data_IF_125882381258
#
_entry.id   IF_125882381258
#
_cell.length_a   1.000
_cell.length_b   1.000
_cell.length_c   1.000
_cell.angle_alpha   90.00
_cell.angle_beta   90.00
_cell.angle_gamma   90.00
#
_symmetry.space_group_name_H-M   'P 1'
#
loop_
_entity.id
_entity.type
_entity.pdbx_description
1 polymer ?
#
# COMPACT_ATOMS: atom_id res chain seq x y z
N UNK A 1 12.74 0.83 -11.70
CA UNK A 1 12.29 1.42 -10.86
C UNK A 1 10.76 0.63 -10.79
N UNK A 2 10.35 0.13 -9.09
CA UNK A 2 9.09 -1.23 -9.29
C UNK A 2 7.85 -0.37 -9.17
N UNK A 3 6.79 -0.62 -9.80
CA UNK A 3 6.10 0.15 -10.13
C UNK A 3 4.46 -1.10 -9.56
N UNK A 4 4.94 -2.46 -9.99
CA UNK A 4 3.24 -3.37 -9.56
C UNK A 4 4.36 -4.41 -9.83
N UNK A 5 3.57 -5.19 -8.56
CA UNK A 5 4.02 -6.86 -8.54
C UNK A 5 3.09 -7.45 -8.83
N UNK A 6 3.42 -8.47 -9.19
CA UNK A 6 2.05 -9.65 -9.28
C UNK A 6 2.69 -10.78 -9.23
N UNK A 7 2.69 -11.55 -8.39
CA UNK A 7 2.47 -13.03 -7.73
C UNK A 7 1.63 -13.78 -7.02
N UNK A 8 2.42 -14.49 -6.03
CA UNK A 8 1.46 -15.37 -4.95
C UNK A 8 1.84 -14.61 -3.29
N UNK A 9 0.88 -13.98 -2.62
CA UNK A 9 0.99 -13.74 -1.18
C UNK A 9 0.95 -14.79 -0.32
N UNK A 10 2.70 -14.19 0.09
CA UNK A 10 3.25 -15.72 0.57
C UNK A 10 3.15 -15.27 2.40
N UNK A 11 3.04 -14.07 2.80
CA UNK A 11 2.60 -13.88 4.17
C UNK A 11 2.05 -11.90 4.18
N UNK A 12 1.51 -11.89 5.50
CA UNK A 12 1.65 -10.62 5.81
C UNK A 12 1.27 -10.22 7.02
N UNK A 13 1.93 -8.94 7.60
CA UNK A 13 2.16 -8.70 8.83
C UNK A 13 0.99 -7.24 9.15
N UNK A 14 1.14 -7.06 10.22
CA UNK A 14 0.24 -5.55 10.76
C UNK A 14 0.60 -4.23 10.08
N UNK A 15 1.75 -4.18 9.21
CA UNK A 15 1.91 -3.05 8.22
C UNK A 15 2.50 -3.11 6.70
N UNK A 16 2.51 -4.83 6.45
CA UNK A 16 2.99 -5.06 5.26
C UNK A 16 2.64 -6.55 4.82
N UNK A 17 3.38 -6.35 3.86
CA UNK A 17 2.81 -8.20 3.21
C UNK A 17 4.41 -8.24 2.29
N UNK A 18 4.39 -9.60 2.45
CA UNK A 18 5.58 -10.45 1.10
C UNK A 18 4.81 -10.94 0.23
N UNK A 19 5.14 -10.70 -1.17
CA UNK A 19 5.04 -11.24 -2.21
C UNK A 19 5.97 -11.59 -2.89
N UNK A 20 5.86 -12.99 -3.22
CA UNK A 20 6.37 -14.17 -4.00
C UNK A 20 6.59 -13.75 -5.33
N UNK A 21 7.39 -13.33 -6.41
CA UNK A 21 7.07 -13.28 -7.66
C UNK A 21 8.62 -14.00 -8.34
N UNK A 22 7.68 -14.94 -8.73
CA UNK A 22 9.07 -16.21 -9.22
C UNK A 22 10.20 -17.31 -8.27
N UNK A 23 9.99 -16.83 -7.02
CA UNK A 23 10.99 -17.20 -5.82
C UNK A 23 11.80 -16.51 -5.13
N UNK A 24 11.33 -14.83 -5.23
CA UNK A 24 11.80 -13.49 -4.49
C UNK A 24 10.77 -12.88 -4.06
N UNK A 25 11.27 -13.10 -2.87
CA UNK A 25 9.99 -12.32 -1.66
C UNK A 25 9.70 -10.71 -2.07
N UNK A 26 9.36 -10.02 -2.38
CA UNK A 26 9.37 -8.66 -1.82
C UNK A 26 8.24 -7.86 -0.62
N UNK A 27 9.04 -7.72 0.00
CA UNK A 27 8.35 -6.88 1.01
C UNK A 27 7.77 -6.08 0.52
N UNK A 28 6.79 -5.24 0.66
CA UNK A 28 5.99 -3.96 1.10
C UNK A 28 4.88 -3.75 1.99
N UNK A 29 5.36 -2.97 2.21
CA UNK A 29 4.43 -1.37 3.46
C UNK A 29 3.04 -1.29 2.68
N UNK A 30 1.89 -1.39 3.08
CA UNK A 30 0.69 -1.34 3.26
C UNK A 30 -0.12 -0.67 4.11
N UNK A 31 -1.38 0.40 3.41
CA UNK A 31 -2.05 0.44 4.77
C UNK A 31 -3.28 -0.06 5.06
N UNK A 32 -3.69 0.04 6.17
CA UNK A 32 -4.71 -1.10 6.58
C UNK A 32 -5.90 -1.12 5.80
N UNK A 33 -5.92 -0.35 5.04
CA UNK A 33 -7.09 -0.35 4.19
C UNK A 33 -6.66 -1.64 2.75
N UNK A 34 -5.60 -1.39 2.25
CA UNK A 34 -4.88 -2.32 1.40
C UNK A 34 -4.44 -3.55 1.74
N UNK A 35 -4.27 -3.78 2.96
CA UNK A 35 -4.33 -5.14 3.73
C UNK A 35 -5.39 -5.69 3.95
N UNK A 36 -6.55 -5.08 4.24
CA UNK A 36 -7.81 -5.91 4.31
C UNK A 36 -8.69 -6.29 3.15
N UNK A 37 -7.57 -6.23 1.57
CA UNK A 37 -7.96 -6.34 0.68
C UNK A 37 -7.19 -7.64 -0.12
N UNK A 38 -6.60 -7.89 0.67
CA UNK A 38 -5.43 -8.83 0.03
C UNK A 38 -5.85 -10.23 -0.02
N UNK A 39 -5.98 -11.47 -0.45
CA UNK A 39 -6.20 -12.53 -0.63
C UNK A 39 -5.28 -13.32 0.47
N UNK A 40 -6.43 -14.25 0.36
CA UNK A 40 -5.62 -15.44 1.69
C UNK A 40 -3.81 -16.06 0.95
N UNK A 41 -3.26 -16.61 2.04
CA UNK A 41 -1.51 -16.95 2.12
C UNK A 41 -1.52 -17.85 0.37
N UNK A 42 -1.09 -17.57 0.00
CA UNK A 42 -1.08 -18.44 -1.34
C UNK A 42 -1.55 -18.40 -2.65
N UNK A 43 -2.33 -17.13 -2.29
CA UNK A 43 -3.52 -16.93 -3.65
C UNK A 43 -2.74 -16.15 -4.50
N UNK A 44 -3.40 -15.70 -5.47
CA UNK A 44 -2.49 -14.50 -6.68
C UNK A 44 -2.73 -13.47 -6.08
N UNK A 45 -2.01 -12.39 -6.16
CA UNK A 45 -2.08 -11.01 -6.07
C UNK A 45 -1.44 -10.28 -6.86
N UNK A 46 -1.81 -9.02 -7.40
CA UNK A 46 -0.99 -8.18 -7.63
C UNK A 46 -1.80 -6.46 -6.88
N UNK A 47 -0.42 -6.27 -6.92
CA UNK A 47 -0.78 -4.51 -6.27
C UNK A 47 0.17 -3.26 -7.11
N UNK A 48 -0.28 -2.31 -6.75
CA UNK A 48 0.59 -0.65 -7.91
C UNK A 48 1.80 -0.76 -6.56
N UNK A 49 2.75 -0.17 -6.91
CA UNK A 49 3.95 -0.56 -5.93
C UNK A 49 4.17 1.27 -6.52
N UNK A 50 4.37 2.47 -5.44
CA UNK A 50 5.68 3.00 -5.35
C UNK A 50 6.71 2.94 -4.52
N UNK A 51 8.13 3.28 -5.67
CA UNK A 51 9.43 3.00 -4.77
C UNK A 51 9.97 3.68 -3.95
N UNK A 52 10.17 4.12 -3.04
CA UNK A 52 11.01 5.32 -2.12
C UNK A 52 12.48 4.24 -2.12
N UNK A 53 13.63 5.28 -3.02
CA UNK A 53 15.06 5.09 -2.56
C UNK A 53 15.53 6.38 -1.86
N UNK A 54 16.44 5.90 -0.18
CA UNK A 54 16.83 6.51 0.43
C UNK A 54 18.29 6.08 0.05
N UNK A 55 19.37 6.63 0.91
CA UNK A 55 20.62 6.65 1.13
C UNK A 55 21.09 5.28 1.85
N UNK A 56 20.09 4.41 2.82
CA UNK A 56 20.81 3.84 3.61
C UNK A 56 19.69 2.02 3.32
N UNK A 57 18.56 2.58 1.87
CA UNK A 57 17.50 1.23 2.00
C UNK A 57 16.67 1.89 0.76
N UNK A 58 15.53 0.63 0.22
CA UNK A 58 14.81 0.77 -0.35
C UNK A 58 13.45 0.49 -0.04
N UNK A 59 12.39 1.08 -0.30
CA UNK A 59 11.50 1.41 0.77
C UNK A 59 10.23 0.82 -0.82
N UNK A 60 9.26 -0.17 -0.42
CA UNK A 60 8.20 -0.57 -1.64
C UNK A 60 7.01 -0.14 -0.84
N UNK A 61 5.99 0.45 -1.04
CA UNK A 61 4.56 0.76 -0.50
C UNK A 61 3.83 0.28 -1.91
N UNK A 62 3.32 -0.32 -1.63
CA UNK A 62 1.95 -1.18 -2.17
C UNK A 62 0.17 -0.57 -1.98
N UNK A 63 -0.58 -0.83 -3.27
CA UNK A 63 -1.84 -0.23 -3.21
C UNK A 63 -2.56 -1.21 -4.13
N UNK A 64 -3.57 -1.61 -3.24
CA UNK A 64 -4.79 -2.61 -4.10
C UNK A 64 -5.42 -1.72 -5.50
N UNK A 65 -5.54 -0.36 -4.74
CA UNK A 65 -5.63 0.29 -6.64
C UNK A 65 -4.87 1.96 -7.06
N UNK A 66 -5.70 2.16 -7.96
CA UNK A 66 -4.52 3.21 -8.45
C UNK A 66 -5.21 4.73 -7.62
N UNK A 67 -6.55 4.82 -6.99
CA UNK A 67 -6.51 5.93 -6.35
C UNK A 67 -5.70 6.01 -5.25
N UNK A 68 -5.33 5.01 -4.15
CA UNK A 68 -5.25 5.36 -3.64
C UNK A 68 -3.08 5.16 -3.40
N UNK A 69 -2.87 4.96 -4.47
CA UNK A 69 -1.95 5.31 -5.40
C UNK A 69 -1.39 6.78 -5.23
N UNK A 70 -2.58 7.44 -6.21
CA UNK A 70 -2.72 8.74 -6.50
C UNK A 70 -2.31 9.52 -5.43
N UNK A 71 -3.59 9.57 -3.91
CA UNK A 71 -3.61 9.93 -2.61
C UNK A 71 -2.01 9.72 -2.24
N UNK A 72 -1.12 9.21 -1.86
CA UNK A 72 0.12 8.51 -1.36
C UNK A 72 0.80 9.23 -2.15
N UNK A 73 1.36 9.34 -3.11
CA UNK A 73 2.05 10.13 -3.88
C UNK A 73 1.65 12.01 -3.64
N UNK A 74 0.37 12.23 -3.77
CA UNK A 74 0.08 13.65 -3.34
C UNK A 74 0.39 13.97 -1.34
N UNK A 75 0.34 12.94 -1.06
CA UNK A 75 0.15 13.07 0.72
C UNK A 75 1.66 13.06 0.91
N UNK A 76 2.36 12.29 0.25
CA UNK A 76 4.20 12.41 0.74
C UNK A 76 5.05 13.56 -0.20
N UNK A 77 3.85 14.30 -1.11
CA UNK A 77 4.54 15.64 -1.71
C UNK A 77 4.40 16.94 -0.54
N UNK A 78 3.65 16.74 0.51
CA UNK A 78 3.43 17.59 1.12
C UNK A 78 4.57 17.61 2.23
N UNK A 79 5.24 18.86 2.66
CA UNK A 79 6.08 18.86 3.59
C UNK A 79 6.33 18.42 5.04
N UNK A 80 6.92 17.60 5.46
CA UNK A 80 7.02 16.90 6.74
C UNK A 80 5.97 15.69 6.58
N UNK A 81 5.38 15.18 5.57
CA UNK A 81 4.40 13.96 5.69
C UNK A 81 5.37 13.20 4.86
N UNK A 82 5.75 11.84 5.74
CA UNK A 82 6.96 10.91 5.21
C UNK A 82 5.45 9.83 4.65
N UNK A 83 6.51 8.61 4.15
CA UNK A 83 5.32 7.53 3.72
C UNK A 83 4.85 6.53 4.76
N UNK A 84 4.99 6.81 6.36
CA UNK A 84 4.62 6.00 7.12
C UNK A 84 3.00 6.97 7.64
N UNK A 85 3.48 7.95 7.41
CA UNK A 85 2.53 9.26 7.59
C UNK A 85 1.47 9.08 7.21
N UNK A 86 1.98 9.03 5.48
CA UNK A 86 1.22 9.10 4.35
C UNK A 86 -0.21 7.79 4.51
N UNK A 87 0.77 6.78 4.41
CA UNK A 87 -0.47 5.64 4.85
C UNK A 87 -0.86 5.67 6.05
N UNK A 88 -0.74 6.04 6.95
CA UNK A 88 -1.83 6.45 8.18
C UNK A 88 -2.68 7.24 7.71
N UNK A 89 -2.13 8.19 7.18
CA UNK A 89 -3.32 9.32 5.92
C UNK A 89 -4.48 8.93 5.64
N UNK A 90 -3.80 8.01 4.84
CA UNK A 90 -5.19 7.32 3.58
C UNK A 90 -5.95 6.51 4.60
N UNK A 91 -5.77 5.39 5.55
CA UNK A 91 -6.32 4.86 6.21
C UNK A 91 -7.69 5.49 6.87
N UNK A 92 -7.05 7.11 7.65
CA UNK A 92 -8.49 7.82 7.76
C UNK A 92 -9.11 8.32 6.99
N UNK A 93 -8.41 9.03 5.94
CA UNK A 93 -9.13 9.32 4.78
C UNK A 93 -10.01 8.53 3.90
N UNK A 94 -9.78 7.24 4.06
CA UNK A 94 -10.46 6.52 3.39
C UNK A 94 -12.10 6.11 4.15
N UNK A 95 -11.63 6.04 5.95
CA UNK A 95 -13.00 5.99 6.61
C UNK A 95 -13.85 7.00 6.67
N UNK A 96 -13.39 8.17 6.64
CA UNK A 96 -13.74 9.59 6.73
C UNK A 96 -14.62 9.87 5.09
N UNK A 97 -14.23 9.25 3.80
CA UNK A 97 -14.74 9.52 2.62
C UNK A 97 -16.11 8.53 2.90
N UNK A 98 -16.01 7.51 3.23
CA UNK A 98 -17.19 6.51 3.63
C UNK A 98 -17.94 6.98 4.46
N UNK A 99 -18.17 7.37 5.91
CA UNK A 99 -18.74 8.03 6.64
C UNK A 99 -19.67 9.12 5.90
N UNK A 100 -18.58 10.36 5.23
CA UNK A 100 -19.64 11.37 4.31
C UNK A 100 -20.41 10.86 3.51
N UNK A 101 -19.90 9.82 2.60
CA UNK A 101 -20.95 9.14 1.88
C UNK A 101 -22.28 8.69 2.16
N UNK A 102 -22.19 7.75 3.21
CA UNK A 102 -23.37 7.36 4.17
C UNK A 102 -24.65 7.94 4.75
N UNK A 103 -23.63 9.65 4.97
CA UNK A 103 -24.38 10.41 5.62
C UNK A 103 -25.21 11.54 4.40
N UNK A 104 -24.26 11.47 3.26
CA UNK A 104 -25.32 11.91 2.17
C UNK A 104 -26.70 11.42 1.22
N UNK A 105 -26.88 10.15 1.82
CA UNK A 105 -28.01 9.02 1.17
C UNK A 105 -28.99 9.51 2.40
#
# INVERSE_FOLDING_TARGET
MIAKLTGLLDSVASDSAIVDVGGVGYLVFCSARTLAKLPEKGAPVSLLVETHVREDHIHLYGFADAAERVWFRLLTTVQGVGAKLGLAILRGAGKSFRETRARRR
#
